data_IF_444441753113
#
_entry.id   IF_444441753113
#
_cell.length_a   1.000
_cell.length_b   1.000
_cell.length_c   1.000
_cell.angle_alpha   90.00
_cell.angle_beta   90.00
_cell.angle_gamma   90.00
#
_symmetry.space_group_name_H-M   'P 1'
#
loop_
_entity.id
_entity.type
_entity.pdbx_description
1 polymer ?
#
# COMPACT_ATOMS: atom_id res chain seq x y z
N UNK A 1 -8.01 -32.66 -12.40
CA UNK A 1 -6.85 -32.70 -11.77
C UNK A 1 -6.23 -33.91 -10.95
N UNK A 2 -5.50 -35.05 -11.21
CA UNK A 2 -5.69 -36.20 -10.12
C UNK A 2 -5.55 -35.95 -8.70
N UNK A 3 -6.28 -36.26 -7.90
CA UNK A 3 -6.03 -36.23 -6.36
C UNK A 3 -4.46 -35.80 -6.16
N UNK A 4 -3.12 -37.05 -6.60
CA UNK A 4 -2.36 -36.81 -6.24
C UNK A 4 -1.27 -35.48 -6.58
N UNK A 5 -2.04 -35.02 -7.88
CA UNK A 5 -1.32 -33.52 -8.32
C UNK A 5 -2.04 -32.52 -7.64
N UNK A 6 -3.47 -32.57 -7.31
CA UNK A 6 -3.61 -31.40 -6.11
C UNK A 6 -3.05 -31.21 -4.70
N UNK A 7 -2.86 -32.82 -4.46
CA UNK A 7 -1.73 -32.71 -2.68
C UNK A 7 -0.70 -32.28 -3.46
N UNK A 8 0.16 -32.59 -4.27
CA UNK A 8 1.62 -31.82 -4.59
C UNK A 8 0.94 -30.36 -4.69
N UNK A 9 0.66 -29.82 -5.44
CA UNK A 9 0.14 -28.54 -5.57
C UNK A 9 0.17 -27.46 -4.28
N UNK A 10 -0.96 -28.10 -3.06
CA UNK A 10 -1.19 -27.57 -2.06
C UNK A 10 0.58 -27.75 -1.13
N UNK A 11 1.39 -28.98 -1.48
CA UNK A 11 2.35 -28.62 -0.47
C UNK A 11 3.07 -27.57 -1.36
N UNK A 12 3.21 -27.27 -2.15
CA UNK A 12 4.47 -26.34 -3.10
C UNK A 12 3.86 -25.22 -2.41
N UNK A 13 2.08 -24.77 -2.19
CA UNK A 13 1.72 -23.02 -1.69
C UNK A 13 2.08 -23.08 -0.30
N UNK A 14 1.94 -24.43 0.59
CA UNK A 14 2.81 -24.48 2.30
C UNK A 14 4.01 -24.29 1.94
N UNK A 15 5.36 -24.40 1.40
CA UNK A 15 6.33 -24.29 1.16
C UNK A 15 6.28 -22.53 0.88
N UNK A 16 5.45 -22.13 -0.16
CA UNK A 16 6.27 -20.97 -0.71
C UNK A 16 5.39 -20.08 0.63
N UNK A 17 4.57 -20.10 1.31
CA UNK A 17 3.94 -19.50 2.42
C UNK A 17 4.86 -19.52 4.05
N UNK A 18 5.37 -20.69 3.88
CA UNK A 18 6.13 -20.67 4.87
C UNK A 18 7.97 -20.16 4.56
N UNK A 19 8.15 -20.16 3.04
CA UNK A 19 9.48 -19.50 2.76
C UNK A 19 9.33 -18.02 3.24
N UNK A 20 7.86 -17.05 2.65
CA UNK A 20 7.70 -15.71 3.20
C UNK A 20 7.50 -15.73 4.49
N UNK A 21 7.26 -16.57 5.35
CA UNK A 21 7.16 -16.12 6.80
C UNK A 21 8.58 -15.78 7.36
N UNK A 22 9.52 -16.83 7.24
CA UNK A 22 10.58 -17.09 7.34
C UNK A 22 11.48 -15.71 7.01
N UNK A 23 11.00 -15.71 6.24
CA UNK A 23 11.72 -13.69 5.45
C UNK A 23 11.26 -12.81 6.17
N UNK A 24 9.72 -12.83 6.67
CA UNK A 24 9.37 -11.54 7.29
C UNK A 24 10.08 -11.56 8.68
N UNK A 25 10.01 -13.10 9.50
CA UNK A 25 9.58 -12.92 10.59
C UNK A 25 11.18 -11.71 11.18
N UNK A 26 12.53 -12.26 10.56
CA UNK A 26 13.34 -10.74 11.47
C UNK A 26 12.67 -9.56 10.68
N UNK A 27 12.00 -8.93 9.90
CA UNK A 27 11.58 -8.02 9.80
C UNK A 27 10.72 -7.28 11.09
N UNK A 28 9.77 -8.29 11.10
CA UNK A 28 8.56 -7.87 12.52
C UNK A 28 9.03 -8.02 13.45
N UNK A 29 10.13 -8.67 13.78
CA UNK A 29 10.73 -8.91 15.22
C UNK A 29 11.49 -7.51 15.54
N UNK A 30 12.12 -6.98 14.63
CA UNK A 30 13.16 -5.19 14.63
C UNK A 30 11.77 -4.39 14.15
N UNK A 31 10.58 -4.68 13.98
CA UNK A 31 9.76 -3.51 14.28
C UNK A 31 9.27 -2.90 15.70
N UNK A 32 9.76 -4.26 16.90
CA UNK A 32 9.08 -3.92 18.16
C UNK A 32 9.85 -2.65 18.73
N UNK A 33 10.87 -2.47 18.11
CA UNK A 33 11.67 -1.25 18.66
C UNK A 33 12.10 -0.17 17.67
N UNK A 34 10.75 -0.21 16.52
CA UNK A 34 10.40 1.16 15.65
C UNK A 34 9.99 2.05 16.53
N UNK A 35 10.56 3.46 16.52
CA UNK A 35 9.64 4.90 17.03
C UNK A 35 10.42 6.02 15.86
N UNK A 36 9.02 7.06 16.01
CA UNK A 36 8.95 7.92 15.48
C UNK A 36 10.67 8.66 15.25
N UNK A 37 11.05 9.54 13.73
CA UNK A 37 12.17 9.95 13.51
C UNK A 37 12.10 11.26 12.72
N UNK A 38 13.08 11.59 12.81
CA UNK A 38 13.19 12.84 11.92
C UNK A 38 11.95 13.90 11.94
N UNK A 39 11.76 13.91 10.66
CA UNK A 39 10.09 14.59 10.48
C UNK A 39 8.82 14.37 10.96
N UNK A 40 8.89 12.83 11.12
CA UNK A 40 7.99 12.59 11.71
C UNK A 40 7.24 13.62 12.77
N UNK A 41 7.68 13.77 13.86
CA UNK A 41 7.01 14.91 15.07
C UNK A 41 6.73 16.49 14.66
N UNK A 42 7.23 16.55 13.61
CA UNK A 42 6.91 18.16 12.87
C UNK A 42 5.39 17.83 12.25
N UNK A 43 5.10 16.84 11.28
CA UNK A 43 4.14 16.59 10.78
C UNK A 43 3.03 16.12 11.79
N UNK A 44 3.00 15.39 12.85
CA UNK A 44 2.29 14.31 13.61
C UNK A 44 1.43 15.07 14.66
N UNK A 45 2.76 16.72 14.84
CA UNK A 45 2.26 17.45 16.08
C UNK A 45 0.98 17.84 16.37
N UNK A 46 0.29 18.32 15.55
CA UNK A 46 -1.22 18.57 15.52
C UNK A 46 -2.36 17.73 15.70
N UNK A 47 -2.24 16.28 15.10
CA UNK A 47 -2.98 14.93 15.39
C UNK A 47 -2.50 14.89 17.09
N UNK A 48 -1.82 14.89 17.42
CA UNK A 48 -1.43 14.31 18.44
C UNK A 48 -1.71 14.97 19.76
N UNK A 49 -1.69 16.08 19.34
CA UNK A 49 -2.41 17.28 20.18
C UNK A 49 -3.87 17.23 20.09
N UNK A 50 -4.16 16.87 19.50
CA UNK A 50 -5.65 16.83 19.39
C UNK A 50 -6.59 15.42 19.79
N UNK A 51 -5.43 14.45 19.64
CA UNK A 51 -6.38 13.13 20.12
C UNK A 51 -5.68 13.49 21.88
N UNK A 52 -4.56 14.14 22.54
CA UNK A 52 -4.69 14.51 24.00
C UNK A 52 -5.62 15.06 24.45
N UNK A 53 -6.17 16.25 23.62
CA UNK A 53 -6.93 16.86 24.04
C UNK A 53 -8.59 16.41 23.78
N UNK A 54 -8.66 15.43 23.26
CA UNK A 54 -9.96 14.58 23.24
C UNK A 54 -10.71 15.14 22.19
N UNK A 55 -10.31 15.92 21.34
CA UNK A 55 -11.23 16.62 20.44
C UNK A 55 -11.96 15.62 19.38
N UNK A 56 -11.64 14.37 19.28
CA UNK A 56 -12.70 13.47 18.49
C UNK A 56 -12.37 13.39 17.05
N UNK A 57 -13.44 13.38 15.55
CA UNK A 57 -13.24 13.27 14.42
C UNK A 57 -12.92 14.75 14.36
N UNK A 58 -13.65 15.82 14.91
CA UNK A 58 -13.46 17.19 14.52
C UNK A 58 -11.82 17.74 14.89
N UNK A 59 -11.50 17.50 15.71
CA UNK A 59 -10.05 17.37 15.80
C UNK A 59 -9.29 16.82 15.20
N UNK A 60 -9.44 15.44 14.47
CA UNK A 60 -9.10 15.00 13.03
C UNK A 60 -8.43 15.77 11.86
N UNK A 61 -9.83 16.17 11.39
CA UNK A 61 -9.98 17.02 10.21
C UNK A 61 -9.04 18.78 10.70
N UNK A 62 -9.59 18.76 11.85
CA UNK A 62 -8.59 20.18 12.51
C UNK A 62 -7.23 20.17 12.08
N UNK A 63 -6.53 18.99 13.00
CA UNK A 63 -5.19 18.72 12.87
C UNK A 63 -4.68 18.46 11.55
N UNK A 64 -5.32 17.91 10.08
CA UNK A 64 -5.03 17.26 8.78
C UNK A 64 -5.22 19.14 7.83
N UNK A 65 -5.52 20.01 8.53
CA UNK A 65 -5.96 20.96 7.83
C UNK A 65 -4.93 22.68 8.58
N UNK A 66 -4.51 22.20 9.68
CA UNK A 66 -3.23 22.25 10.13
C UNK A 66 -1.76 21.97 9.50
N UNK A 67 -1.72 20.98 9.48
CA UNK A 67 -0.82 20.21 8.92
C UNK A 67 -0.51 20.97 7.08
N UNK A 68 -1.58 20.97 6.74
CA UNK A 68 -1.74 21.56 5.24
C UNK A 68 -1.37 23.28 5.44
N UNK A 69 -1.97 23.43 6.12
CA UNK A 69 -1.56 25.00 6.33
C UNK A 69 -0.54 25.84 6.48
N UNK A 70 0.35 25.03 7.63
CA UNK A 70 1.42 25.62 7.80
C UNK A 70 2.57 24.42 6.66
N UNK A 71 2.63 23.72 6.03
CA UNK A 71 3.52 23.53 5.01
C UNK A 71 2.80 23.77 3.56
N UNK A 72 2.61 24.87 3.56
CA UNK A 72 2.43 25.51 1.90
C UNK A 72 3.28 25.20 0.90
N UNK A 73 4.59 25.50 1.81
CA UNK A 73 5.65 25.17 0.48
C UNK A 73 5.82 23.57 -0.44
N UNK A 74 4.85 22.94 0.68
CA UNK A 74 4.69 21.36 0.28
C UNK A 74 3.92 21.04 -0.69
N UNK A 75 3.43 20.89 -2.15
CA UNK A 75 2.71 21.27 -3.20
C UNK A 75 1.61 20.07 -2.96
N UNK A 76 2.55 18.62 -2.61
CA UNK A 76 2.38 16.94 -2.30
C UNK A 76 0.98 16.79 -1.55
N UNK A 77 -0.17 17.17 -1.54
CA UNK A 77 -1.18 17.50 -0.57
C UNK A 77 -1.36 16.04 0.18
N UNK A 78 -1.33 14.93 -0.74
CA UNK A 78 -1.60 13.46 -0.30
C UNK A 78 -0.71 13.00 0.85
N UNK A 79 0.78 13.33 0.86
CA UNK A 79 1.53 13.14 1.62
C UNK A 79 1.93 13.79 3.33
N UNK A 80 1.03 15.09 3.17
CA UNK A 80 0.76 16.06 4.00
C UNK A 80 -0.42 15.42 5.03
N UNK A 81 -1.23 14.56 4.38
CA UNK A 81 -2.39 14.29 4.91
C UNK A 81 -1.79 12.68 5.37
N UNK A 82 -1.11 11.80 4.80
CA UNK A 82 -0.86 10.63 5.25
C UNK A 82 0.20 10.92 6.76
N UNK A 83 1.10 12.45 6.44
CA UNK A 83 1.83 12.46 7.37
C UNK A 83 1.23 12.69 8.64
N UNK A 84 -0.26 13.62 8.67
CA UNK A 84 -0.49 13.73 9.55
C UNK A 84 -1.22 12.84 10.03
N UNK A 85 -1.73 11.11 9.68
CA UNK A 85 -2.72 10.13 10.25
C UNK A 85 -1.21 9.23 10.32
N UNK A 86 0.07 9.86 10.76
CA UNK A 86 1.36 8.59 11.05
C UNK A 86 0.23 8.27 13.00
N UNK A 87 1.26 6.54 12.72
CA UNK A 87 0.62 6.10 14.12
C UNK A 87 0.99 6.80 15.27
N UNK A 88 1.91 7.33 15.27
CA UNK A 88 2.69 7.81 16.56
C UNK A 88 1.88 8.93 17.15
N UNK A 89 0.89 9.61 15.82
CA UNK A 89 0.16 10.43 16.74
C UNK A 89 -1.20 10.19 17.76
N UNK A 90 -1.40 8.57 17.43
CA UNK A 90 -2.56 7.72 18.68
C UNK A 90 -1.58 7.34 19.82
N UNK A 91 0.02 7.77 20.02
CA UNK A 91 0.39 6.94 20.68
C UNK A 91 1.91 6.12 20.30
N UNK A 92 2.86 6.63 20.93
CA UNK A 92 4.40 6.90 20.88
C UNK A 92 4.65 4.85 20.32
N UNK A 93 3.65 3.97 21.16
CA UNK A 93 3.62 2.72 20.91
C UNK A 93 2.86 2.19 19.32
N UNK A 94 2.25 2.68 18.91
CA UNK A 94 1.33 2.48 17.58
C UNK A 94 2.23 2.94 16.77
N UNK A 95 3.38 3.26 16.59
CA UNK A 95 4.35 3.65 15.73
C UNK A 95 5.33 2.31 15.34
N UNK A 96 4.87 1.29 16.09
CA UNK A 96 5.69 -0.45 15.71
C UNK A 96 4.79 -0.82 14.58
N UNK A 97 3.40 -0.36 14.50
CA UNK A 97 2.55 -0.53 13.33
C UNK A 97 3.12 -0.87 11.75
N UNK A 98 4.00 0.95 12.12
CA UNK A 98 4.43 0.96 10.59
C UNK A 98 4.77 0.08 9.50
N UNK A 99 6.20 -0.85 9.97
CA UNK A 99 6.74 -1.66 9.17
C UNK A 99 5.35 -2.93 8.74
N UNK A 100 4.74 -3.09 9.70
CA UNK A 100 3.79 -4.03 8.90
C UNK A 100 2.71 -3.28 7.97
N UNK A 101 2.07 -2.50 8.17
CA UNK A 101 1.21 -1.42 7.12
C UNK A 101 2.02 -1.52 5.85
N UNK A 102 3.06 -1.00 5.89
CA UNK A 102 3.98 -0.68 4.70
C UNK A 102 4.21 -2.02 3.66
N UNK A 103 4.81 -3.20 4.34
CA UNK A 103 5.19 -4.50 4.07
C UNK A 103 4.03 -4.64 3.64
N UNK A 104 2.96 -5.06 4.21
CA UNK A 104 1.61 -5.70 4.30
C UNK A 104 1.03 -5.33 3.09
N UNK A 105 0.83 -3.68 3.07
CA UNK A 105 0.27 -2.77 1.71
C UNK A 105 0.99 -3.30 0.26
N UNK A 106 2.55 -3.80 0.14
CA UNK A 106 3.03 -3.79 -0.87
C UNK A 106 2.66 -5.36 -1.28
N UNK A 107 2.80 -6.21 -0.65
CA UNK A 107 2.54 -7.84 -0.53
C UNK A 107 0.94 -7.49 -1.07
N UNK A 108 -0.21 -7.02 -0.57
CA UNK A 108 -1.24 -7.33 -0.45
C UNK A 108 -1.86 -6.38 -2.11
N UNK A 109 -1.13 -5.35 -2.08
CA UNK A 109 -1.19 -4.57 -3.47
C UNK A 109 -0.87 -5.48 -4.38
N UNK A 110 0.32 -5.83 -4.28
CA UNK A 110 1.09 -7.00 -5.87
C UNK A 110 -0.10 -8.20 -5.77
N UNK A 111 -0.64 -8.95 -5.12
CA UNK A 111 -1.08 -10.31 -4.78
C UNK A 111 -2.62 -9.44 -5.30
N UNK A 112 -3.32 -8.45 -5.33
CA UNK A 112 -4.59 -7.66 -6.45
C UNK A 112 -4.60 -8.00 -7.18
N UNK A 113 -3.06 -6.85 -8.02
CA UNK A 113 -3.08 -7.35 -9.37
C UNK A 113 -2.87 -8.26 -10.08
N UNK A 114 -1.69 -9.22 -9.62
CA UNK A 114 -1.48 -10.75 -9.87
C UNK A 114 -3.05 -11.46 -9.86
N UNK A 115 -3.90 -11.20 -9.10
CA UNK A 115 -5.31 -11.39 -9.68
C UNK A 115 -5.39 -11.29 -10.53
N UNK A 116 -5.69 -10.07 -10.83
CA UNK A 116 -6.60 -9.32 -11.90
C UNK A 116 -5.89 -9.79 -13.04
N UNK A 117 -4.38 -9.79 -13.11
CA UNK A 117 -3.40 -10.32 -14.83
C UNK A 117 -3.16 -11.78 -14.48
N UNK A 118 -3.49 -12.47 -13.77
CA UNK A 118 -4.01 -14.28 -13.77
C UNK A 118 -4.79 -14.34 -13.91
N UNK A 119 -5.75 -14.24 -12.73
CA UNK A 119 -7.29 -15.31 -12.85
C UNK A 119 -8.10 -14.02 -13.32
N UNK A 120 -8.03 -12.82 -13.62
CA UNK A 120 -9.02 -12.03 -14.39
C UNK A 120 -8.66 -12.90 -16.18
N UNK A 121 -8.08 -13.27 -16.33
CA UNK A 121 -8.42 -13.56 -17.89
C UNK A 121 -8.23 -15.36 -17.86
N UNK A 122 -8.14 -16.37 -16.62
CA UNK A 122 -8.13 -17.41 -16.84
C UNK A 122 -8.37 -18.35 -15.39
N UNK A 123 -9.70 -18.29 -15.07
CA UNK A 123 -9.99 -18.54 -13.53
C UNK A 123 -8.89 -19.76 -13.34
N UNK A 124 -8.67 -20.74 -14.17
CA UNK A 124 -7.76 -21.94 -14.17
C UNK A 124 -6.66 -21.75 -13.76
N UNK A 125 -6.39 -20.93 -13.84
CA UNK A 125 -4.82 -20.43 -13.38
C UNK A 125 -4.66 -19.58 -12.09
N UNK A 126 -5.42 -19.51 -11.42
CA UNK A 126 -5.42 -19.36 -9.87
C UNK A 126 -4.37 -19.79 -9.42
N UNK A 127 -4.00 -20.93 -9.31
CA UNK A 127 -2.94 -21.64 -8.68
C UNK A 127 -1.26 -20.78 -8.80
N UNK A 128 -1.48 -20.12 -10.14
CA UNK A 128 -0.09 -19.66 -10.42
C UNK A 128 -0.10 -18.45 -9.57
N UNK A 129 -1.02 -17.87 -9.07
CA UNK A 129 -0.64 -16.41 -8.41
C UNK A 129 0.24 -16.57 -6.97
N UNK A 130 0.27 -17.57 -6.15
CA UNK A 130 1.41 -17.56 -4.81
C UNK A 130 2.32 -18.06 -5.19
N UNK A 131 2.53 -18.92 -6.30
CA UNK A 131 4.29 -19.42 -6.41
C UNK A 131 5.03 -18.13 -7.59
N UNK A 132 4.01 -17.19 -7.99
CA UNK A 132 4.77 -16.22 -8.71
C UNK A 132 4.59 -14.55 -7.79
N UNK A 133 3.39 -15.13 -7.12
CA UNK A 133 3.71 -13.44 -5.94
C UNK A 133 4.28 -13.71 -4.93
N UNK A 134 4.43 -14.49 -4.48
CA UNK A 134 5.55 -15.05 -3.41
C UNK A 134 7.00 -14.76 -3.67
N UNK A 135 7.67 -15.38 -4.39
CA UNK A 135 8.87 -14.62 -4.75
C UNK A 135 8.90 -13.48 -5.22
N UNK A 136 8.23 -12.89 -6.10
CA UNK A 136 8.34 -11.12 -6.21
C UNK A 136 7.62 -10.37 -4.83
N UNK A 137 7.36 -10.66 -3.93
CA UNK A 137 7.21 -9.96 -3.08
C UNK A 137 8.42 -10.36 -2.24
N UNK A 138 9.08 -11.43 -2.11
CA UNK A 138 10.49 -11.82 -1.32
C UNK A 138 11.35 -10.71 -1.70
N UNK A 139 11.31 -10.30 -3.47
CA UNK A 139 12.61 -9.81 -4.04
C UNK A 139 12.41 -8.48 -3.33
N UNK A 140 11.08 -7.78 -3.73
CA UNK A 140 10.91 -6.60 -3.48
C UNK A 140 11.23 -5.86 -2.40
N UNK A 141 10.57 -7.02 -1.16
CA UNK A 141 10.97 -6.74 0.24
C UNK A 141 12.78 -7.30 0.47
N UNK A 142 13.44 -7.99 0.23
CA UNK A 142 14.81 -8.15 0.56
C UNK A 142 15.92 -7.11 -0.14
N UNK A 143 15.28 -6.75 -1.67
CA UNK A 143 16.23 -5.66 -2.31
C UNK A 143 15.79 -4.69 -2.68
N UNK A 144 15.16 -4.33 -1.27
CA UNK A 144 14.55 -3.01 -0.95
C UNK A 144 15.78 -1.96 -0.35
N UNK A 145 16.39 -0.93 -1.26
CA UNK A 145 17.47 -0.43 -1.09
C UNK A 145 18.05 0.08 -0.13
N UNK A 146 16.95 0.81 0.73
CA UNK A 146 16.80 1.34 1.80
C UNK A 146 15.23 1.22 2.65
N UNK A 147 15.79 -0.42 3.65
CA UNK A 147 14.52 -0.60 4.14
C UNK A 147 14.06 -0.37 5.06
N UNK A 148 15.17 1.01 5.83
CA UNK A 148 14.71 1.52 6.99
C UNK A 148 13.71 2.88 6.49
N UNK A 149 13.81 3.66 5.46
CA UNK A 149 13.40 4.78 4.89
C UNK A 149 12.11 4.14 4.25
N UNK A 150 11.98 3.18 3.83
CA UNK A 150 11.25 2.28 2.86
C UNK A 150 9.66 1.41 3.75
N UNK A 151 10.49 1.44 4.66
CA UNK A 151 9.13 0.27 5.67
C UNK A 151 9.49 0.71 7.50
N UNK A 152 10.08 1.58 7.57
CA UNK A 152 10.61 1.53 9.00
C UNK A 152 10.23 3.09 9.20
N UNK A 153 10.68 4.25 8.89
CA UNK A 153 10.38 5.42 8.38
C UNK A 153 9.33 5.62 8.36
N UNK A 154 7.95 6.29 8.30
CA UNK A 154 6.78 6.46 8.77
C UNK A 154 6.71 7.70 7.45
N UNK A 155 7.40 8.87 7.75
CA UNK A 155 7.04 9.65 6.15
C UNK A 155 7.56 9.64 5.00
N UNK A 156 8.89 9.09 4.84
CA UNK A 156 9.53 8.16 4.31
C UNK A 156 8.91 7.04 3.19
N UNK A 157 8.19 6.19 4.27
CA UNK A 157 7.20 4.59 3.97
C UNK A 157 6.62 5.06 2.98
N UNK A 158 5.61 6.44 3.66
CA UNK A 158 4.03 6.62 2.76
C UNK A 158 4.34 7.70 2.03
N UNK A 159 5.81 8.03 1.37
CA UNK A 159 5.75 8.75 0.17
C UNK A 159 6.62 8.03 -0.81
N UNK A 160 7.34 6.35 -0.48
CA UNK A 160 7.65 5.98 -1.80
C UNK A 160 6.60 4.56 -1.68
N UNK A 161 6.90 4.01 -0.41
CA UNK A 161 6.08 2.65 -0.46
C UNK A 161 4.74 2.46 -0.40
N UNK A 162 4.21 3.10 0.36
CA UNK A 162 2.56 3.47 0.66
C UNK A 162 2.04 3.83 -0.51
N UNK A 163 2.63 4.76 -1.09
CA UNK A 163 1.86 5.17 -2.63
C UNK A 163 2.27 4.50 -3.74
N UNK A 164 3.37 4.23 -3.40
CA UNK A 164 3.76 2.64 -4.88
C UNK A 164 2.46 1.89 -4.36
N UNK A 165 2.02 0.64 -3.48
CA UNK A 165 0.85 -0.27 -3.06
C UNK A 165 -0.13 0.68 -3.46
N UNK A 166 -0.50 1.70 -3.50
CA UNK A 166 -1.90 2.88 -3.45
C UNK A 166 -1.81 2.61 -5.46
N UNK A 167 -0.91 2.41 -6.02
CA UNK A 167 -0.75 2.91 -7.01
C UNK A 167 -1.16 1.20 -7.90
N UNK A 168 -0.41 0.50 -7.50
CA UNK A 168 -0.86 -1.10 -7.90
C UNK A 168 -2.30 -1.59 -7.47
N UNK A 169 -3.01 -0.47 -6.50
CA UNK A 169 -4.56 -0.82 -6.53
C UNK A 169 -5.29 -0.40 -7.24
N UNK A 170 -4.62 0.86 -7.37
CA UNK A 170 -5.28 1.72 -8.82
C UNK A 170 -5.37 0.78 -10.35
N UNK A 171 -4.34 0.25 -10.48
CA UNK A 171 -3.99 -0.21 -11.66
C UNK A 171 -4.63 -1.53 -11.59
N UNK A 172 -5.31 -2.64 -10.51
CA UNK A 172 -5.98 -3.64 -10.47
C UNK A 172 -7.81 -3.07 -10.35
N UNK A 173 -7.59 -1.74 -9.89
CA UNK A 173 -9.14 -1.37 -9.99
C UNK A 173 -9.31 -0.97 -11.88
N UNK A 174 -8.31 -0.51 -12.05
CA UNK A 174 -8.73 -0.37 -13.98
C UNK A 174 -8.32 -1.52 -14.76
N UNK A 175 -8.17 -2.03 -14.48
CA UNK A 175 -8.26 -3.59 -15.01
C UNK A 175 -9.20 -4.40 -14.63
N UNK A 176 -9.57 -4.37 -13.94
CA UNK A 176 -11.50 -4.73 -12.97
C UNK A 176 -12.25 -4.00 -14.11
N UNK A 177 -12.25 -2.79 -14.18
CA UNK A 177 -13.18 -2.04 -14.68
C UNK A 177 -12.99 -2.16 -16.54
N UNK A 178 -11.91 -2.01 -16.63
CA UNK A 178 -11.76 -2.36 -18.20
C UNK A 178 -11.68 -3.72 -19.05
N UNK A 179 -11.63 -4.94 -18.37
CA UNK A 179 -11.71 -6.14 -18.31
C UNK A 179 -12.40 -6.82 -18.17
N UNK A 180 -13.31 -6.86 -16.98
CA UNK A 180 -14.66 -7.56 -16.67
C UNK A 180 -16.15 -7.05 -16.80
N UNK A 181 -16.66 -7.83 -17.25
CA UNK A 181 -18.42 -7.19 -17.29
C UNK A 181 -18.83 -7.28 -15.95
N UNK A 182 -18.97 -6.04 -15.45
CA UNK A 182 -19.35 -6.09 -14.14
C UNK A 182 -20.97 -4.81 -14.22
N UNK A 183 -22.14 -5.55 -13.19
CA UNK A 183 -23.05 -5.03 -12.97
C UNK A 183 -22.87 -2.75 -12.90
N UNK A 184 -23.82 -2.30 -13.35
CA UNK A 184 -23.71 -0.84 -13.51
C UNK A 184 -23.31 -0.51 -11.91
N UNK A 185 -23.85 -0.66 -10.82
CA UNK A 185 -23.71 -0.11 -9.74
C UNK A 185 -22.39 -0.52 -9.08
N UNK A 186 -22.00 -1.78 -9.51
CA UNK A 186 -20.53 -2.50 -8.88
C UNK A 186 -19.40 -1.67 -9.94
N UNK A 187 -19.57 -1.48 -11.18
CA UNK A 187 -18.94 -0.39 -11.93
C UNK A 187 -18.95 1.25 -11.18
N UNK A 188 -19.81 1.80 -11.22
CA UNK A 188 -19.94 3.46 -10.70
C UNK A 188 -19.20 3.15 -9.36
N UNK A 189 -19.23 2.29 -8.30
CA UNK A 189 -18.17 2.21 -6.79
C UNK A 189 -16.92 1.80 -7.31
N UNK A 190 -16.30 1.30 -8.28
CA UNK A 190 -15.36 0.85 -8.98
C UNK A 190 -14.60 2.17 -9.35
N UNK A 191 -15.29 2.81 -10.48
CA UNK A 191 -14.66 4.04 -10.81
C UNK A 191 -14.42 5.01 -9.96
N UNK A 192 -15.54 5.67 -8.47
CA UNK A 192 -15.60 6.33 -7.38
C UNK A 192 -14.23 5.80 -6.81
N UNK A 193 -13.83 4.79 -6.74
CA UNK A 193 -12.53 4.46 -5.61
C UNK A 193 -11.05 4.44 -6.77
N UNK A 194 -11.31 4.06 -7.86
CA UNK A 194 -9.92 4.10 -8.70
C UNK A 194 -9.60 6.43 -8.71
N UNK A 195 -10.99 6.76 -8.81
CA UNK A 195 -10.38 8.35 -8.88
C UNK A 195 -10.25 9.11 -7.70
N UNK A 196 -10.67 8.77 -6.34
CA UNK A 196 -10.06 8.66 -4.94
C UNK A 196 -9.01 8.39 -5.05
N UNK A 197 -7.85 7.18 -5.29
CA UNK A 197 -6.78 6.69 -5.45
C UNK A 197 -5.97 7.22 -6.68
N UNK A 198 -6.28 7.63 -7.02
CA UNK A 198 -5.99 8.41 -8.39
C UNK A 198 -5.45 9.92 -8.14
N UNK A 199 -6.33 10.73 -7.07
CA UNK A 199 -6.17 11.85 -6.37
C UNK A 199 -5.34 11.41 -5.35
N UNK A 200 -5.15 10.73 -4.63
CA UNK A 200 -4.23 9.93 -3.77
C UNK A 200 -2.83 10.13 -4.16
N UNK A 201 -2.88 9.32 -5.03
CA UNK A 201 -1.38 8.93 -5.49
C UNK A 201 -0.66 10.54 -7.04
N UNK A 202 -1.93 11.50 -7.23
CA UNK A 202 -1.23 12.27 -7.87
C UNK A 202 -1.00 13.42 -7.09
N UNK A 203 -1.40 13.52 -5.88
CA UNK A 203 -0.84 14.47 -5.25
C UNK A 203 0.29 13.84 -3.83
N UNK A 204 1.15 12.94 -3.89
CA UNK A 204 1.86 12.06 -3.65
C UNK A 204 3.16 12.48 -4.09
N UNK A 205 3.97 11.12 -4.24
CA UNK A 205 5.29 11.39 -5.03
C UNK A 205 5.37 11.33 -6.11
N UNK A 206 6.13 12.60 -7.36
CA UNK A 206 5.82 12.53 -8.05
C UNK A 206 6.46 11.91 -9.37
N UNK A 207 7.53 11.23 -8.72
CA UNK A 207 7.73 9.92 -9.60
C UNK A 207 6.84 8.89 -9.65
N UNK A 208 6.40 8.08 -8.98
CA UNK A 208 5.13 7.10 -8.89
C UNK A 208 4.03 7.66 -9.65
N UNK A 209 3.58 8.82 -9.13
CA UNK A 209 2.62 9.52 -9.92
C UNK A 209 2.67 9.08 -11.87
N UNK A 210 3.68 10.35 -12.16
CA UNK A 210 4.07 10.19 -13.32
C UNK A 210 4.10 8.96 -14.25
N UNK A 211 4.66 7.84 -13.20
CA UNK A 211 4.91 6.09 -13.66
C UNK A 211 3.99 5.77 -13.96
N UNK A 212 3.03 6.21 -12.89
CA UNK A 212 1.39 5.71 -13.27
C UNK A 212 0.46 5.63 -14.21
N UNK A 213 0.65 7.43 -13.99
CA UNK A 213 -0.36 7.81 -15.37
C UNK A 213 0.15 7.03 -17.05
N UNK A 214 1.53 7.23 -16.92
CA UNK A 214 1.85 6.29 -18.17
C UNK A 214 1.78 4.95 -18.04
N UNK A 215 1.88 4.35 -17.42
CA UNK A 215 1.01 3.00 -17.00
C UNK A 215 -0.37 2.56 -17.68
N UNK A 216 -1.28 3.79 -17.07
CA UNK A 216 -2.39 3.86 -17.47
C UNK A 216 -2.84 4.01 -18.59
N UNK A 217 -2.29 5.11 -19.31
CA UNK A 217 -1.87 5.54 -20.66
C UNK A 217 -2.01 4.50 -21.83
N UNK A 218 -0.61 3.63 -21.42
CA UNK A 218 -0.01 2.58 -21.84
C UNK A 218 -1.51 1.32 -22.31
N UNK A 219 -1.98 1.34 -21.29
CA UNK A 219 -3.33 0.31 -21.17
C UNK A 219 -4.06 0.36 -21.68
N UNK A 220 -4.42 1.78 -21.55
CA UNK A 220 -5.72 2.67 -22.59
C UNK A 220 -5.16 2.48 -24.02
N UNK A 221 -4.46 2.06 -24.41
CA UNK A 221 -3.77 1.90 -25.71
C UNK A 221 -3.75 1.10 -26.31
N UNK A 222 -3.78 -0.12 -25.74
CA UNK A 222 -3.72 -1.61 -25.29
C UNK A 222 -5.41 -2.32 -25.38
N UNK A 223 -6.02 -1.95 -24.27
CA UNK A 223 -7.62 -2.25 -24.67
C UNK A 223 -8.67 -0.92 -25.16
#
# INVERSE_FOLDING_TARGET
>A
MKLTERKKMILIHIAWILALAVILWPLFTIAKYDYPSADDWSFGKYMYRAMQAGEGIAGVFHAIYQTLAQNVWEARFSILILSALQPAAFGEHFYRITPYLMIGSVILSQFLLLRECIAGQAKENRWLILPIGIPMAILQVLYCPYPEESFYWYNGSVNYTFVYSLSLVLLTLYLEIALRETGKAKRVVLTVLACLLAILVGGNNFSTSVSTMCLLICLQILF
#
